data_IF_144045522193
#
_entry.id   IF_144045522193
#
_cell.length_a   1.000
_cell.length_b   1.000
_cell.length_c   1.000
_cell.angle_alpha   90.00
_cell.angle_beta   90.00
_cell.angle_gamma   90.00
#
_symmetry.space_group_name_H-M   'P 1'
#
loop_
_entity.id
_entity.type
_entity.pdbx_description
1 polymer ?
#
# COMPACT_ATOMS: atom_id res chain seq x y z
N UNK A 1 -2.40 -10.39 -8.36
CA UNK A 1 -3.43 -10.32 -10.21
C UNK A 1 -1.94 -10.10 -10.55
N UNK A 2 -1.02 -9.36 -10.64
CA UNK A 2 -0.48 -9.46 -11.89
C UNK A 2 0.49 -10.98 -12.53
N UNK A 3 0.66 -11.92 -11.99
CA UNK A 3 0.90 -12.73 -12.03
C UNK A 3 -0.36 -13.46 -13.30
N UNK A 4 -1.77 -13.24 -12.82
CA UNK A 4 -2.74 -13.84 -13.66
C UNK A 4 -2.59 -13.15 -15.37
N UNK A 5 -2.44 -11.49 -15.21
CA UNK A 5 -2.33 -11.04 -16.37
C UNK A 5 -0.55 -11.59 -17.34
N UNK A 6 0.45 -12.20 -16.66
CA UNK A 6 1.49 -12.66 -17.64
C UNK A 6 0.82 -13.52 -18.09
N UNK A 7 0.13 -14.71 -17.14
CA UNK A 7 0.06 -15.99 -17.73
C UNK A 7 -0.60 -15.94 -18.84
N UNK A 8 -2.40 -14.61 -18.90
CA UNK A 8 -2.88 -14.35 -19.73
C UNK A 8 -2.59 -14.30 -21.23
N UNK A 9 -1.26 -13.03 -21.22
CA UNK A 9 -0.40 -13.12 -22.31
C UNK A 9 0.06 -13.92 -22.92
N UNK A 10 0.64 -14.80 -21.90
CA UNK A 10 1.42 -16.37 -22.64
C UNK A 10 0.45 -16.92 -23.20
N UNK A 11 -0.44 -17.47 -22.97
CA UNK A 11 -1.81 -17.86 -23.70
C UNK A 11 -2.30 -17.45 -25.11
N UNK A 12 -2.33 -16.41 -24.74
CA UNK A 12 -2.78 -14.98 -26.22
C UNK A 12 -1.45 -15.31 -27.13
N UNK A 13 -0.38 -15.24 -26.69
CA UNK A 13 0.70 -15.49 -27.88
C UNK A 13 0.96 -16.88 -28.35
N UNK A 14 0.80 -17.50 -27.49
CA UNK A 14 0.77 -19.48 -27.81
C UNK A 14 -0.02 -19.57 -28.98
N UNK A 15 -1.61 -19.05 -28.50
CA UNK A 15 -2.83 -18.81 -29.73
C UNK A 15 -2.67 -18.42 -30.92
N UNK A 16 -1.97 -17.46 -30.70
CA UNK A 16 -1.42 -16.49 -31.76
C UNK A 16 -0.07 -16.54 -32.96
N UNK A 17 0.64 -17.34 -32.21
CA UNK A 17 1.92 -17.98 -32.57
C UNK A 17 3.20 -16.80 -32.56
N UNK A 18 2.58 -15.39 -32.05
CA UNK A 18 3.37 -14.06 -32.33
C UNK A 18 4.05 -14.09 -30.79
N UNK A 19 5.50 -14.29 -31.22
CA UNK A 19 5.89 -14.13 -29.85
C UNK A 19 7.20 -13.01 -29.68
N UNK A 20 6.84 -12.21 -30.58
CA UNK A 20 7.03 -10.67 -30.98
C UNK A 20 7.42 -9.55 -29.92
N UNK A 21 8.59 -8.85 -29.93
CA UNK A 21 8.29 -7.87 -29.14
C UNK A 21 7.53 -7.18 -28.29
N UNK A 22 6.45 -6.86 -29.35
CA UNK A 22 5.54 -5.64 -29.61
C UNK A 22 4.11 -6.85 -28.72
N UNK A 23 4.13 -8.47 -28.74
CA UNK A 23 2.92 -8.67 -28.73
C UNK A 23 3.72 -8.98 -27.01
N UNK A 24 5.00 -8.94 -26.65
CA UNK A 24 5.28 -9.13 -24.69
C UNK A 24 4.46 -7.59 -24.17
N UNK A 25 4.87 -6.53 -25.27
CA UNK A 25 4.95 -5.46 -25.09
C UNK A 25 3.07 -5.30 -23.85
N UNK A 26 2.29 -6.12 -24.89
CA UNK A 26 1.02 -6.11 -24.44
C UNK A 26 0.88 -5.99 -22.50
N UNK A 27 1.82 -7.41 -22.38
CA UNK A 27 1.57 -7.40 -20.64
C UNK A 27 1.70 -6.40 -19.58
N UNK A 28 2.96 -5.74 -20.49
CA UNK A 28 3.25 -4.35 -20.24
C UNK A 28 1.85 -3.64 -19.40
N UNK A 29 1.70 -2.94 -20.74
CA UNK A 29 0.66 -2.02 -20.71
C UNK A 29 -0.68 -2.63 -19.99
N UNK A 30 -1.41 -3.99 -20.29
CA UNK A 30 -1.92 -4.13 -19.19
C UNK A 30 -2.01 -4.53 -17.81
N UNK A 31 -0.35 -4.60 -17.47
CA UNK A 31 0.07 -4.51 -16.14
C UNK A 31 -0.27 -2.63 -15.37
N UNK A 32 0.61 -2.05 -16.25
CA UNK A 32 0.66 -1.00 -16.10
C UNK A 32 -0.70 0.15 -15.88
N UNK A 33 -1.53 -0.34 -17.03
CA UNK A 33 -2.68 0.29 -16.78
C UNK A 33 -3.69 -0.10 -15.67
N UNK A 34 -3.35 -1.59 -14.84
CA UNK A 34 -4.42 -1.80 -13.89
C UNK A 34 -3.04 -1.69 -12.72
N UNK A 35 -2.18 -1.16 -12.38
CA UNK A 35 -1.51 -1.29 -11.03
C UNK A 35 -0.77 0.23 -10.81
N UNK A 36 -0.54 0.51 -12.32
CA UNK A 36 0.31 1.55 -12.73
C UNK A 36 0.14 2.86 -11.79
N UNK A 37 -1.50 3.55 -11.47
CA UNK A 37 -1.70 4.02 -10.95
C UNK A 37 -1.46 4.70 -9.43
N UNK A 38 -0.97 3.34 -8.75
CA UNK A 38 -0.35 3.22 -7.05
C UNK A 38 0.45 3.36 -7.25
N UNK A 39 1.55 3.46 -7.84
CA UNK A 39 3.19 3.28 -7.60
C UNK A 39 4.02 4.83 -7.32
N UNK A 40 2.75 5.60 -7.62
CA UNK A 40 3.74 7.18 -6.91
C UNK A 40 2.88 7.47 -5.81
N UNK A 41 1.85 7.01 -5.65
CA UNK A 41 1.36 7.35 -4.24
C UNK A 41 1.83 6.36 -3.20
N UNK A 42 2.27 5.05 -3.75
CA UNK A 42 2.90 4.03 -2.72
C UNK A 42 4.31 4.87 -2.20
N UNK A 43 5.21 5.68 -3.10
CA UNK A 43 6.50 6.03 -3.44
C UNK A 43 6.56 7.02 -2.25
N UNK A 44 5.53 7.99 -2.39
CA UNK A 44 5.41 9.22 -1.59
C UNK A 44 4.78 8.73 0.14
N UNK A 45 4.21 7.61 0.07
CA UNK A 45 3.92 7.28 1.15
C UNK A 45 5.19 6.90 1.89
N UNK A 46 5.98 6.02 1.20
CA UNK A 46 7.14 5.26 1.69
C UNK A 46 8.03 6.44 2.01
N UNK A 47 8.00 7.51 1.45
CA UNK A 47 8.53 8.74 1.79
C UNK A 47 8.75 9.65 3.15
N UNK A 48 6.94 9.50 3.33
CA UNK A 48 6.42 10.24 4.20
C UNK A 48 6.53 9.16 5.77
N UNK A 49 6.64 8.01 5.61
CA UNK A 49 6.64 6.93 6.62
C UNK A 49 8.76 7.05 7.07
N UNK A 50 9.25 7.28 5.97
CA UNK A 50 10.71 7.54 6.57
C UNK A 50 11.16 8.51 6.94
N UNK A 51 10.55 9.60 6.52
CA UNK A 51 10.85 10.98 7.34
C UNK A 51 9.61 11.07 8.77
N UNK A 52 8.79 10.56 8.55
CA UNK A 52 8.21 10.13 10.50
C UNK A 52 7.71 8.58 10.64
N UNK A 53 8.86 8.13 11.45
CA UNK A 53 8.45 6.71 11.70
C UNK A 53 7.28 6.44 12.15
N UNK A 54 6.76 7.60 13.54
CA UNK A 54 5.75 7.46 14.36
C UNK A 54 4.11 7.37 13.37
N UNK A 55 4.14 7.75 12.19
CA UNK A 55 2.85 7.24 11.03
C UNK A 55 2.80 6.04 10.85
N UNK A 56 4.07 5.01 10.98
CA UNK A 56 4.06 3.86 10.77
C UNK A 56 3.39 2.64 12.36
N UNK A 57 4.01 3.46 13.42
CA UNK A 57 3.75 3.54 14.98
C UNK A 57 2.16 3.25 14.55
N UNK A 58 1.71 4.72 14.76
CA UNK A 58 0.30 5.00 14.77
C UNK A 58 -0.77 3.96 13.99
N UNK A 59 -0.46 3.66 12.55
CA UNK A 59 -0.84 2.60 11.61
C UNK A 59 -0.97 1.38 12.52
N UNK A 60 0.06 0.36 12.83
CA UNK A 60 0.08 -0.54 13.25
C UNK A 60 -0.32 -0.81 14.77
N UNK A 61 -0.45 0.55 15.51
CA UNK A 61 -1.13 0.61 17.00
C UNK A 61 -3.02 0.28 16.40
N UNK A 62 -3.39 1.12 15.39
CA UNK A 62 -4.76 1.33 15.58
C UNK A 62 -5.43 -0.35 14.47
N UNK A 63 -4.47 -0.27 14.08
CA UNK A 63 -4.82 -1.92 13.50
C UNK A 63 -5.11 -3.46 14.37
N UNK A 64 -4.05 -2.79 15.28
CA UNK A 64 -4.22 -3.79 16.73
C UNK A 64 -5.42 -3.54 17.47
N UNK A 65 -5.67 -2.24 17.36
CA UNK A 65 -6.78 -1.37 18.36
C UNK A 65 -8.38 -2.00 17.58
N UNK A 66 -8.55 -1.82 16.45
CA UNK A 66 -9.77 -2.25 15.36
C UNK A 66 -9.57 -4.00 15.23
N UNK A 67 -8.69 -4.58 15.18
CA UNK A 67 -8.50 -5.52 15.06
C UNK A 67 -8.74 -5.79 13.08
N UNK A 68 -9.27 -7.27 12.68
CA UNK A 68 -9.55 -7.71 11.34
C UNK A 68 -10.33 -6.65 11.03
N UNK A 69 -11.52 -5.69 10.99
CA UNK A 69 -11.89 -4.78 9.96
C UNK A 69 -11.31 -3.80 9.47
N UNK A 70 -10.57 -3.23 10.45
CA UNK A 70 -9.33 -2.34 9.96
C UNK A 70 -8.14 -3.06 9.06
N UNK A 71 -7.37 -4.13 9.47
CA UNK A 71 -6.40 -4.92 9.10
C UNK A 71 -6.99 -5.84 7.43
N UNK A 72 -7.84 -5.77 7.46
CA UNK A 72 -8.60 -6.09 5.86
C UNK A 72 -8.35 -5.42 4.98
N UNK A 73 -9.08 -4.07 5.68
CA UNK A 73 -9.19 -2.64 4.21
C UNK A 73 -7.59 -2.23 4.61
N UNK A 74 -6.58 -2.24 5.03
CA UNK A 74 -4.93 -2.00 4.89
C UNK A 74 -4.75 -2.82 4.18
N UNK A 75 -4.89 -4.74 4.54
CA UNK A 75 -4.44 -4.90 3.43
C UNK A 75 -5.14 -5.29 1.44
N UNK A 76 -6.45 -4.92 1.91
CA UNK A 76 -7.04 -4.68 -0.10
C UNK A 76 -5.87 -3.74 -0.26
N UNK A 77 -5.64 -2.51 0.83
CA UNK A 77 -4.84 -1.56 -0.09
C UNK A 77 -3.46 -1.35 -0.28
N UNK A 78 -2.93 -2.52 0.32
CA UNK A 78 -1.44 -2.76 0.39
C UNK A 78 -1.61 -4.26 -0.88
N UNK A 79 -2.31 -4.32 -0.90
CA UNK A 79 -2.08 -5.81 -2.09
C UNK A 79 -2.76 -5.48 -3.41
N UNK A 80 -2.78 -3.81 -3.76
CA UNK A 80 -2.91 -3.28 -4.88
C UNK A 80 -4.76 -3.94 -5.22
N UNK A 81 -5.57 -4.36 -4.44
CA UNK A 81 -7.10 -4.78 -4.49
C UNK A 81 -7.88 -3.50 -4.48
N UNK A 82 -7.43 -2.51 -4.06
CA UNK A 82 -7.76 -0.92 -4.32
C UNK A 82 -7.09 0.04 -4.24
N UNK A 83 -7.60 1.22 -4.85
CA UNK A 83 -6.26 2.12 -4.64
C UNK A 83 -5.83 2.46 -3.52
N UNK A 84 -4.70 3.43 -3.41
CA UNK A 84 -4.17 3.93 -2.09
C UNK A 84 -5.01 5.39 -2.04
N UNK A 85 -5.53 6.15 -2.80
CA UNK A 85 -6.64 6.50 -2.62
C UNK A 85 -7.99 6.65 -1.60
N UNK A 86 -7.86 5.10 -1.43
CA UNK A 86 -8.81 4.79 0.24
C UNK A 86 -8.33 5.66 1.67
N UNK A 87 -6.71 5.41 1.69
CA UNK A 87 -6.60 6.14 2.17
C UNK A 87 -6.55 7.62 2.82
N UNK A 88 -7.17 8.55 1.92
CA UNK A 88 -7.85 9.65 1.92
C UNK A 88 -9.34 10.21 1.69
N UNK A 89 -10.02 8.72 1.97
CA UNK A 89 -11.38 8.38 1.61
C UNK A 89 -11.65 9.11 3.81
N UNK A 90 -12.73 10.13 3.27
CA UNK A 90 -13.17 10.62 5.04
C UNK A 90 -13.12 9.51 6.47
N UNK A 91 -13.99 8.62 6.03
CA UNK A 91 -13.61 7.35 6.83
C UNK A 91 -12.68 6.81 7.23
N UNK A 92 -11.55 6.81 6.57
CA UNK A 92 -10.14 6.20 6.87
C UNK A 92 -9.47 7.25 7.53
N UNK A 93 -9.31 8.34 6.66
CA UNK A 93 -8.61 9.50 6.93
C UNK A 93 -8.85 9.73 8.62
N UNK A 94 -10.15 10.43 8.67
CA UNK A 94 -10.40 10.92 10.20
C UNK A 94 -9.67 9.38 11.45
N UNK A 95 -10.05 8.23 10.89
CA UNK A 95 -9.36 7.20 11.36
C UNK A 95 -8.08 7.01 12.15
N UNK A 96 -6.64 7.41 10.68
CA UNK A 96 -5.64 7.32 10.59
C UNK A 96 -5.27 9.12 11.11
N UNK A 97 -5.60 9.89 11.14
CA UNK A 97 -5.30 10.73 12.12
C UNK A 97 -5.40 10.96 13.14
N UNK A 98 -6.78 10.29 13.95
CA UNK A 98 -7.21 10.48 15.04
C UNK A 98 -6.00 9.25 15.76
N UNK A 99 -5.63 8.49 15.23
CA UNK A 99 -4.59 7.26 15.42
C UNK A 99 -3.10 7.99 15.63
N UNK A 100 -2.84 9.07 14.75
CA UNK A 100 -1.71 9.87 14.27
C UNK A 100 -1.43 10.84 15.81
N UNK A 101 -2.59 11.16 16.39
CA UNK A 101 -3.04 12.06 17.36
C UNK A 101 -2.21 11.49 18.77
N UNK A 102 -3.61 10.29 18.38
CA UNK A 102 -3.12 9.02 19.88
C UNK A 102 -1.21 8.86 20.17
N UNK A 103 -0.89 8.15 19.12
CA UNK A 103 0.31 7.61 18.90
C UNK A 103 1.43 8.83 19.46
N UNK A 104 0.90 10.00 19.21
CA UNK A 104 1.80 10.98 19.13
C UNK A 104 1.88 11.68 20.43
N UNK A 105 0.58 11.61 21.39
CA UNK A 105 0.50 11.63 22.47
C UNK A 105 0.70 10.64 23.68
N UNK A 106 0.66 9.52 23.10
CA UNK A 106 1.18 8.31 23.80
C UNK A 106 2.80 8.19 24.15
N UNK A 107 3.52 8.45 22.75
CA UNK A 107 5.03 8.83 22.88
C UNK A 107 5.63 9.84 23.35
N UNK A 108 4.87 11.01 23.46
CA UNK A 108 5.07 12.33 23.85
C UNK A 108 4.97 12.45 25.74
N UNK A 109 3.46 12.10 25.69
CA UNK A 109 3.31 12.21 26.85
C UNK A 109 3.20 10.76 27.95
N UNK A 110 3.36 9.80 27.67
CA UNK A 110 3.29 8.62 28.42
C UNK A 110 4.56 7.81 28.12
N UNK A 111 5.37 8.31 27.27
CA UNK A 111 6.81 7.76 27.66
C UNK A 111 7.16 6.28 26.74
N UNK A 112 6.39 5.94 25.52
CA UNK A 112 6.21 4.69 24.92
C UNK A 112 7.10 4.71 24.49
N UNK A 113 7.75 3.67 24.39
CA UNK A 113 9.39 3.80 23.55
C UNK A 113 9.07 3.32 22.29
N UNK A 114 10.20 4.49 21.45
CA UNK A 114 10.02 4.49 19.68
C UNK A 114 10.72 2.99 19.18
N UNK A 115 9.94 2.22 18.71
CA UNK A 115 10.69 1.07 18.43
C UNK A 115 11.22 1.04 16.78
N UNK A 116 11.27 2.40 16.57
CA UNK A 116 12.28 2.49 15.36
C UNK A 116 13.11 3.73 15.17
N UNK A 117 13.22 4.22 16.71
CA UNK A 117 14.58 5.01 16.92
C UNK A 117 16.15 3.86 16.11
N UNK A 118 16.46 4.36 15.15
CA UNK A 118 17.82 3.73 15.02
C UNK A 118 18.56 4.45 15.81
N UNK A 119 19.27 3.14 16.20
CA UNK A 119 20.87 3.81 17.13
C UNK A 119 21.22 4.73 16.90
N UNK A 120 21.57 5.73 17.03
CA UNK A 120 22.63 6.36 16.05
C UNK A 120 24.43 5.81 16.57
#
# INVERSE_FOLDING_TARGET
>A
MGGKAAAQTMMDMRRTGDFSKQSCRQYERRWFKAFGHDFFLSQKMAEAVYACPLLLDAMASEMQRKGDSMMSKWAEIMTCMQPKTYFFRPDIATQLGIAIVREFLEQKMWGKPDCYRLKA
#
